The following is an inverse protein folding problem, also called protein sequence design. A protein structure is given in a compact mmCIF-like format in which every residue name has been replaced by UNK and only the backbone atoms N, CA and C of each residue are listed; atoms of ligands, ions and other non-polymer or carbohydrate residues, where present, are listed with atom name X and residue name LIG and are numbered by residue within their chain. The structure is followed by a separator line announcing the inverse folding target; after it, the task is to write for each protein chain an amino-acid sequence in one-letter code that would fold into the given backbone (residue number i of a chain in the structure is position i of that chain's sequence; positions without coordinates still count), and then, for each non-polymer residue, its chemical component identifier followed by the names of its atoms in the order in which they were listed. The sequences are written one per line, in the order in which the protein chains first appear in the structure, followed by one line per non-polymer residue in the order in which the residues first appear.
data_IF_634548694739
#
_entry.id   IF_634548694739
#
_cell.length_a   1.000
_cell.length_b   1.000
_cell.length_c   1.000
_cell.angle_alpha   90.00
_cell.angle_beta   90.00
_cell.angle_gamma   90.00
#
_symmetry.space_group_name_H-M   'P 1'
#
loop_
_entity.id
_entity.type
_entity.pdbx_description
1 polymer ?
#
# COMPACT_ATOMS: atom_id res chain seq x y z
N UNK A 1 -5.15 2.95 -33.84
CA UNK A 1 -3.75 4.29 -33.14
C UNK A 1 -3.83 4.74 -32.24
N UNK A 2 -4.96 5.53 -32.14
CA UNK A 2 -5.20 6.13 -30.71
C UNK A 2 -4.93 5.65 -28.91
N UNK A 3 -4.95 4.10 -29.22
CA UNK A 3 -5.19 3.10 -28.12
C UNK A 3 -4.24 3.52 -27.07
N UNK A 4 -2.70 3.39 -27.35
CA UNK A 4 -1.78 3.86 -26.62
C UNK A 4 -2.04 5.45 -25.60
N UNK A 5 -2.38 6.09 -26.31
CA UNK A 5 -2.49 7.72 -25.52
C UNK A 5 -3.69 7.15 -24.63
N UNK A 6 -4.83 6.93 -24.90
CA UNK A 6 -5.93 6.64 -24.02
C UNK A 6 -5.28 5.77 -23.13
N UNK A 7 -5.08 4.70 -23.40
CA UNK A 7 -4.06 3.88 -22.11
C UNK A 7 -3.07 4.51 -20.88
N UNK A 8 -2.66 5.65 -21.62
CA UNK A 8 -1.64 6.55 -20.43
C UNK A 8 -2.51 7.27 -19.71
N UNK A 9 -3.80 7.91 -20.47
CA UNK A 9 -4.46 8.61 -19.29
C UNK A 9 -5.33 7.48 -18.47
N UNK A 10 -6.04 6.28 -18.94
CA UNK A 10 -6.20 5.73 -17.84
C UNK A 10 -5.44 4.88 -17.05
N UNK A 11 -4.15 5.27 -17.08
CA UNK A 11 -3.30 4.89 -15.72
C UNK A 11 -3.09 5.68 -14.26
N UNK A 12 -4.02 6.92 -14.88
CA UNK A 12 -4.10 7.58 -13.93
C UNK A 12 -5.67 7.63 -13.06
N UNK A 13 -5.36 6.53 -11.86
CA UNK A 13 -6.38 6.19 -11.15
C UNK A 13 -5.94 5.88 -9.86
N UNK A 14 -6.67 5.81 -9.00
CA UNK A 14 -6.58 5.87 -7.34
C UNK A 14 -6.18 4.23 -7.55
N UNK A 15 -5.11 4.28 -6.41
CA UNK A 15 -4.73 2.72 -6.16
C UNK A 15 -5.70 2.07 -4.73
N UNK A 16 -5.67 0.76 -4.90
CA UNK A 16 -6.24 -0.14 -4.25
C UNK A 16 -5.35 -0.93 -3.89
N UNK A 17 -4.64 -1.52 -2.53
CA UNK A 17 -3.61 -2.29 -1.86
C UNK A 17 -4.47 -3.09 -1.09
N UNK A 18 -4.52 -4.56 -1.64
CA UNK A 18 -4.19 -5.27 -1.02
C UNK A 18 -3.44 -6.57 -0.19
N UNK A 19 -4.32 -7.00 1.21
CA UNK A 19 -2.87 -7.77 1.95
C UNK A 19 -4.01 -8.58 1.74
N UNK A 20 -3.38 -9.66 1.85
CA UNK A 20 -4.12 -11.61 1.46
C UNK A 20 -2.80 -12.53 2.90
N UNK A 21 -3.41 -12.96 3.70
CA UNK A 21 -3.12 -14.30 4.16
C UNK A 21 -2.51 -15.33 3.59
N UNK A 22 -1.50 -16.02 3.41
CA UNK A 22 -1.38 -16.83 2.41
C UNK A 22 -0.75 -18.23 2.99
N UNK A 23 -0.72 -18.31 3.88
CA UNK A 23 0.26 -19.28 5.11
C UNK A 23 -0.71 -18.85 6.46
N UNK A 24 -0.89 -20.12 7.20
CA UNK A 24 -1.29 -20.24 8.25
C UNK A 24 -0.29 -19.80 9.27
N UNK A 25 -1.10 -18.49 10.09
CA UNK A 25 -0.20 -17.21 10.95
C UNK A 25 0.86 -17.64 12.09
N UNK A 26 0.77 -19.41 12.17
CA UNK A 26 1.41 -20.14 13.41
C UNK A 26 2.51 -20.95 12.66
N UNK A 27 2.51 -20.63 11.53
CA UNK A 27 3.68 -21.78 10.60
C UNK A 27 4.78 -20.43 10.20
N UNK A 28 4.25 -19.37 10.74
CA UNK A 28 5.11 -18.38 9.94
C UNK A 28 6.00 -17.82 11.10
N UNK A 29 7.24 -17.43 11.15
CA UNK A 29 7.98 -17.11 11.96
C UNK A 29 7.83 -15.45 12.79
N UNK A 30 7.57 -14.37 11.70
CA UNK A 30 6.74 -13.18 12.12
C UNK A 30 5.48 -13.19 11.01
N UNK A 31 3.89 -12.62 11.69
CA UNK A 31 2.82 -13.40 11.49
C UNK A 31 3.00 -12.08 10.25
N UNK A 32 3.64 -10.86 9.74
CA UNK A 32 3.92 -10.58 8.54
C UNK A 32 4.65 -11.09 7.19
N UNK A 33 5.19 -12.62 7.72
CA UNK A 33 5.71 -13.22 6.76
C UNK A 33 4.55 -14.62 5.91
N UNK A 34 3.16 -14.51 6.49
CA UNK A 34 2.09 -14.89 5.85
C UNK A 34 1.41 -13.85 5.18
N UNK A 35 1.87 -12.72 5.12
CA UNK A 35 0.90 -11.82 4.10
C UNK A 35 1.85 -11.62 2.49
N UNK A 36 0.65 -11.60 1.51
CA UNK A 36 1.32 -11.31 0.32
C UNK A 36 0.04 -9.81 0.03
N UNK A 37 1.23 -9.06 -0.08
CA UNK A 37 0.59 -7.48 -1.48
C UNK A 37 -0.01 -8.01 -2.57
N UNK A 38 -1.12 -7.22 -3.30
CA UNK A 38 -1.54 -7.17 -4.67
C UNK A 38 -2.36 -5.85 -4.35
N UNK A 39 -2.22 -4.95 -6.19
CA UNK A 39 -3.00 -3.73 -5.88
C UNK A 39 -3.73 -4.05 -7.36
N UNK A 40 -4.74 -3.05 -7.42
CA UNK A 40 -5.20 -2.93 -8.34
C UNK A 40 -4.25 -2.41 -9.48
N UNK A 41 -3.37 -2.03 -9.63
CA UNK A 41 -2.39 -1.61 -10.84
C UNK A 41 -1.09 -2.70 -11.26
N UNK A 42 -1.48 -3.92 -11.13
CA UNK A 42 -1.28 -4.86 -11.60
C UNK A 42 0.51 -5.44 -10.97
N UNK A 43 0.66 -4.80 -9.69
CA UNK A 43 1.90 -5.01 -8.69
C UNK A 43 1.59 -5.83 -8.14
N UNK A 44 2.33 -6.97 -7.56
CA UNK A 44 2.57 -7.97 -6.71
C UNK A 44 3.59 -8.49 -5.63
N UNK A 45 3.42 -8.69 -4.63
CA UNK A 45 4.83 -9.58 -3.94
C UNK A 45 5.49 -11.00 -4.79
N UNK A 46 5.95 -11.01 -5.44
CA UNK A 46 6.47 -12.16 -6.27
C UNK A 46 7.10 -13.31 -5.51
N UNK A 47 7.52 -12.55 -4.44
CA UNK A 47 8.45 -13.72 -2.96
C UNK A 47 7.25 -13.94 -2.17
N UNK A 48 6.78 -15.03 -2.01
CA UNK A 48 6.28 -15.23 -0.75
C UNK A 48 6.73 -14.96 0.93
N UNK A 49 6.35 -14.36 1.90
CA UNK A 49 6.81 -14.29 3.32
C UNK A 49 8.39 -12.86 2.93
N UNK A 50 8.47 -12.06 2.02
CA UNK A 50 8.95 -10.73 1.86
C UNK A 50 7.89 -9.73 1.29
N UNK A 51 7.38 -8.96 1.80
CA UNK A 51 6.12 -8.55 1.78
C UNK A 51 6.74 -7.08 1.67
N UNK A 52 8.22 -6.82 2.64
CA UNK A 52 8.60 -5.15 2.47
C UNK A 52 9.35 -4.98 0.98
N UNK A 53 9.23 -5.86 0.04
CA UNK A 53 9.35 -5.67 -1.66
C UNK A 53 8.42 -5.44 -2.09
N UNK A 54 7.39 -5.41 -1.76
CA UNK A 54 6.37 -4.52 -2.56
C UNK A 54 6.24 -2.87 -2.40
N UNK A 55 6.03 -2.69 -3.86
CA UNK A 55 6.24 -1.00 -4.39
C UNK A 55 4.84 -0.76 -5.07
N UNK A 56 3.92 -0.43 -4.90
CA UNK A 56 2.61 0.37 -5.31
C UNK A 56 2.95 1.62 -6.40
N UNK A 57 2.25 1.84 -7.17
CA UNK A 57 2.23 3.18 -7.97
C UNK A 57 0.89 4.06 -7.69
N UNK A 58 1.04 5.01 -7.44
CA UNK A 58 0.82 5.89 -7.28
C UNK A 58 0.54 7.38 -8.04
N UNK A 59 -1.10 8.10 -8.12
CA UNK A 59 -0.81 9.09 -9.46
C UNK A 59 -1.19 10.24 -8.44
N UNK A 60 -0.59 11.29 -8.99
CA UNK A 60 -1.15 12.67 -8.08
C UNK A 60 -2.84 12.96 -8.03
N UNK A 61 -2.95 13.53 -6.98
CA UNK A 61 -4.42 13.91 -6.85
C UNK A 61 -5.16 12.67 -6.54
N UNK A 62 -4.95 11.63 -6.18
CA UNK A 62 -5.53 9.92 -6.70
C UNK A 62 -5.28 9.95 -4.95
N UNK A 63 -6.68 8.87 -4.84
CA UNK A 63 -6.59 8.06 -3.54
C UNK A 63 -5.58 7.22 -3.42
N UNK A 64 -5.33 6.69 -2.44
CA UNK A 64 -4.59 5.00 -2.29
C UNK A 64 -5.93 4.68 -0.56
N UNK A 65 -5.61 3.10 -1.02
CA UNK A 65 -6.62 3.02 -0.33
C UNK A 65 -6.37 1.43 0.78
N UNK A 66 -5.83 1.03 1.46
CA UNK A 66 -5.32 -0.41 2.06
C UNK A 66 -6.17 -0.99 2.96
N UNK A 67 -6.01 -2.46 1.96
CA UNK A 67 -7.24 -3.03 2.90
C UNK A 67 -7.07 -4.33 2.37
N UNK A 68 -7.92 -5.53 3.58
CA UNK A 68 -7.62 -7.35 3.51
C UNK A 68 -8.35 -7.57 1.98
N UNK A 69 -7.56 -8.22 1.71
CA UNK A 69 -8.47 -8.87 0.57
C UNK A 69 -9.17 -9.76 0.59
N UNK A 70 -10.43 -9.18 -0.28
CA UNK A 70 -11.99 -10.12 0.08
C UNK A 70 -11.86 -11.62 0.39
N UNK A 71 -10.42 -12.63 -0.54
CA UNK A 71 -10.56 -13.82 -0.27
C UNK A 71 -9.78 -14.12 0.80
N UNK A 72 -8.95 -13.24 1.55
CA UNK A 72 -7.84 -13.03 2.79
C UNK A 72 -9.09 -14.13 3.83
N UNK A 73 -8.36 -15.11 4.10
CA UNK A 73 -8.93 -15.48 5.28
C UNK A 73 -7.52 -16.48 6.45
N UNK A 74 -7.29 -15.93 7.51
CA UNK A 74 -8.32 -14.60 8.34
C UNK A 74 -8.31 -13.60 7.24
N UNK A 75 -9.41 -12.45 8.17
CA UNK A 75 -8.96 -11.06 7.59
C UNK A 75 -8.29 -10.38 8.08
N UNK A 76 -7.63 -9.40 7.69
CA UNK A 76 -6.36 -8.92 7.85
C UNK A 76 -7.28 -7.33 8.25
N UNK A 77 -7.02 -6.71 9.47
CA UNK A 77 -7.10 -5.46 10.24
C UNK A 77 -6.10 -4.64 10.12
N UNK A 78 -6.78 -3.05 8.79
CA UNK A 78 -5.51 -2.24 8.88
C UNK A 78 -5.64 -1.45 10.15
N UNK A 79 -4.94 -0.67 10.65
CA UNK A 79 -5.24 0.03 11.50
C UNK A 79 -4.65 1.69 11.72
N UNK A 80 -3.53 1.30 10.87
CA UNK A 80 -2.57 2.50 10.14
C UNK A 80 -1.62 2.45 9.32
N UNK A 81 -1.55 3.85 8.91
CA UNK A 81 -0.39 4.05 8.16
C UNK A 81 -0.03 5.11 8.40
N UNK A 82 1.78 5.21 8.05
CA UNK A 82 2.50 6.29 8.46
C UNK A 82 3.49 6.57 7.67
N UNK A 83 4.23 7.84 7.86
CA UNK A 83 5.84 8.12 6.88
C UNK A 83 6.51 7.33 7.97
N UNK A 84 7.40 6.97 7.04
CA UNK A 84 8.64 6.59 7.82
C UNK A 84 9.34 7.55 7.83
N UNK A 85 10.29 7.36 8.75
CA UNK A 85 11.20 8.83 9.38
C UNK A 85 12.88 8.42 9.06
N UNK A 86 13.15 8.24 7.90
CA UNK A 86 14.03 7.64 7.33
C UNK A 86 14.94 8.70 6.52
N UNK A 87 16.00 9.12 6.34
CA UNK A 87 17.06 9.84 5.37
C UNK A 87 16.44 9.42 3.78
N UNK A 88 16.27 10.59 3.14
CA UNK A 88 15.74 10.62 2.07
C UNK A 88 14.50 10.15 1.13
N UNK A 89 13.65 9.80 2.17
CA UNK A 89 12.63 9.18 2.13
C UNK A 89 11.42 10.83 1.90
N UNK A 90 10.78 10.15 0.49
CA UNK A 90 9.49 11.47 0.13
C UNK A 90 8.49 11.29 0.62
N UNK A 91 8.22 12.58 1.13
CA UNK A 91 6.62 12.66 1.60
C UNK A 91 5.72 12.76 0.36
N UNK A 92 5.28 11.46 -0.27
CA UNK A 92 4.57 11.29 -1.09
C UNK A 92 2.89 11.85 -0.58
N UNK A 93 2.58 11.63 0.35
CA UNK A 93 1.12 11.36 0.74
C UNK A 93 0.86 12.39 1.65
N UNK A 94 0.13 13.56 1.35
CA UNK A 94 -0.68 14.71 2.07
C UNK A 94 -0.37 14.49 3.60
N UNK A 95 -0.87 13.28 3.92
CA UNK A 95 -0.65 13.30 5.60
C UNK A 95 0.37 11.66 5.78
N UNK A 96 1.14 12.33 7.11
CA UNK A 96 1.84 11.46 7.13
C UNK A 96 1.41 10.64 8.09
N UNK A 97 0.05 10.70 8.49
CA UNK A 97 -0.07 9.42 9.57
C UNK A 97 -1.58 9.57 9.02
N UNK A 98 -2.30 8.03 9.30
CA UNK A 98 -3.77 7.73 8.62
C UNK A 98 -3.78 7.03 9.41
N UNK A 99 -5.25 7.00 10.16
CA UNK A 99 -5.93 5.69 11.08
C UNK A 99 -6.92 5.08 9.96
N UNK A 100 -7.36 4.15 10.24
CA UNK A 100 -8.44 3.11 10.09
C UNK A 100 -9.99 4.18 10.47
N UNK A 101 -10.71 4.01 9.70
CA UNK A 101 -11.81 4.30 10.27
C UNK A 101 -12.60 3.27 11.37
N UNK A 102 -13.42 3.31 12.35
CA UNK A 102 -13.71 2.63 13.46
C UNK A 102 -14.14 1.39 12.72
N UNK A 103 -15.12 1.06 11.54
CA UNK A 103 -15.58 0.23 11.50
C UNK A 103 -15.74 -0.55 10.23
N UNK A 104 -14.33 0.03 9.32
CA UNK A 104 -14.30 -0.25 8.40
C UNK A 104 -12.39 -1.32 8.11
N UNK A 105 -12.23 -1.23 9.08
CA UNK A 105 -10.19 -1.78 8.66
C UNK A 105 -9.72 -1.45 7.78
N UNK A 106 -10.26 0.32 7.18
CA UNK A 106 -9.30 0.23 5.90
C UNK A 106 -8.93 1.95 6.19
N UNK A 107 -7.64 2.18 5.57
CA UNK A 107 -7.08 3.17 5.73
C UNK A 107 -7.48 4.12 4.60
N UNK A 108 -7.26 5.04 4.07
CA UNK A 108 -7.16 5.91 3.04
C UNK A 108 -6.24 6.87 3.32
N UNK A 109 -5.58 7.33 2.26
CA UNK A 109 -5.03 8.36 1.94
C UNK A 109 -4.87 9.15 0.32
N UNK A 110 -4.55 10.67 0.46
CA UNK A 110 -4.01 11.41 -0.73
C UNK A 110 -3.22 11.58 -0.96
N UNK A 111 -2.92 11.37 -2.47
CA UNK A 111 -1.78 11.69 -3.26
C UNK A 111 -1.07 12.85 -3.31
N UNK A 112 -0.10 13.65 -3.28
CA UNK A 112 -0.01 15.07 -3.47
C UNK A 112 -0.02 15.30 -4.68
N UNK A 113 -0.69 17.17 -4.98
CA UNK A 113 -0.86 17.02 -6.13
C UNK A 113 0.49 17.19 -7.48
N UNK A 114 0.56 16.71 -8.40
CA UNK A 114 1.69 17.37 -8.82
C UNK A 114 2.63 18.56 -9.00
N UNK A 115 1.48 19.62 -8.83
CA UNK A 115 2.54 21.40 -8.34
C UNK A 115 3.66 20.66 -7.41
N UNK A 116 3.15 20.55 -6.78
CA UNK A 116 4.15 20.36 -5.28
C UNK A 116 5.81 20.07 -5.71
N UNK A 117 5.95 19.62 -6.87
CA UNK A 117 7.63 19.49 -7.00
C UNK A 117 7.87 18.08 -6.75
N UNK A 118 7.19 16.93 -6.52
CA UNK A 118 7.57 15.41 -6.00
C UNK A 118 7.77 14.99 -7.67
N UNK A 119 9.49 14.48 -7.60
CA UNK A 119 10.20 13.97 -8.36
C UNK A 119 9.22 12.92 -9.67
N UNK A 120 8.91 12.24 -10.90
CA UNK A 120 8.83 11.45 -11.44
C UNK A 120 9.74 10.22 -10.42
N UNK A 121 8.76 9.15 -10.20
CA UNK A 121 9.29 7.70 -9.78
C UNK A 121 9.93 8.32 -7.97
N UNK A 122 9.78 8.85 -7.59
CA UNK A 122 10.06 9.11 -6.35
C UNK A 122 9.27 8.54 -5.07
N UNK A 123 9.98 7.70 -4.08
CA UNK A 123 9.94 6.31 -3.21
C UNK A 123 9.28 7.10 -2.39
N UNK A 124 7.93 7.05 -1.40
CA UNK A 124 7.91 6.98 -0.07
C UNK A 124 8.02 5.79 0.59
N UNK A 125 9.04 5.30 1.35
CA UNK A 125 9.07 4.44 2.60
C UNK A 125 7.99 4.61 3.76
N UNK A 126 6.82 3.78 3.96
CA UNK A 126 5.93 3.89 5.17
C UNK A 126 5.90 2.84 5.77
N UNK A 127 4.97 2.77 6.72
CA UNK A 127 4.79 1.49 7.57
C UNK A 127 2.62 1.14 7.89
N UNK A 128 2.72 -0.15 7.57
CA UNK A 128 1.32 -0.38 7.86
C UNK A 128 1.57 -0.78 9.33
N UNK A 129 0.48 -0.40 10.15
CA UNK A 129 0.33 -1.14 11.35
C UNK A 129 -0.99 -1.96 10.98
N UNK A 130 -1.23 -3.44 11.26
CA UNK A 130 -2.14 -4.53 11.01
C UNK A 130 -2.06 -5.32 12.19
N UNK A 131 -3.66 -5.85 12.44
CA UNK A 131 -3.91 -7.01 12.66
C UNK A 131 -4.53 -8.37 12.34
N UNK A 132 -3.78 -9.86 12.81
CA UNK A 132 -4.93 -10.71 12.22
C UNK A 132 -5.03 -11.27 14.01
N UNK A 133 -6.14 -11.62 13.75
CA UNK A 133 -6.69 -12.81 15.07
C UNK A 133 -6.46 -12.36 16.33
N UNK A 134 -6.10 -10.81 16.37
CA UNK A 134 -6.07 -9.95 17.41
C UNK A 134 -4.33 -9.73 17.64
N UNK A 135 -3.78 -10.41 17.03
CA UNK A 135 -2.02 -10.05 17.19
C UNK A 135 -1.72 -9.00 15.99
N UNK A 136 -1.00 -7.79 16.21
CA UNK A 136 -0.18 -6.85 15.88
C UNK A 136 0.86 -6.96 15.36
N UNK A 137 0.87 -6.22 13.98
CA UNK A 137 2.62 -6.63 13.67
C UNK A 137 2.29 -4.98 12.76
N UNK A 138 3.98 -5.18 12.26
CA UNK A 138 3.74 -3.93 11.31
C UNK A 138 4.77 -4.63 9.56
N UNK A 139 4.62 -3.88 9.07
CA UNK A 139 5.21 -4.11 7.59
C UNK A 139 5.58 -2.67 6.71
N UNK A 140 6.48 -2.78 6.12
CA UNK A 140 7.22 -1.58 5.48
C UNK A 140 7.34 -1.69 4.23
N UNK A 141 6.27 -1.22 3.31
CA UNK A 141 6.43 -1.21 2.15
C UNK A 141 6.50 0.27 1.64
N UNK A 142 6.46 0.30 0.12
CA UNK A 142 6.57 1.60 -0.64
C UNK A 142 5.94 1.92 -1.50
N UNK A 143 5.57 3.30 -1.69
CA UNK A 143 4.66 3.86 -2.94
C UNK A 143 5.89 4.43 -4.19
N UNK A 144 5.31 4.62 -5.14
CA UNK A 144 6.05 5.31 -6.12
C UNK A 144 5.52 6.22 -7.03
N UNK A 145 5.75 7.12 -6.85
CA UNK A 145 5.16 8.50 -7.55
C UNK A 145 5.03 8.38 -9.25
N UNK A 146 4.05 8.27 -9.78
CA UNK A 146 3.75 8.65 -11.13
C UNK A 146 3.67 9.35 -11.87
N UNK A 147 3.82 10.61 -12.26
CA UNK A 147 3.51 12.01 -12.80
C UNK A 147 2.86 11.63 -13.89
#
# INVERSE_FOLDING_TARGET
MLFSCDKEKNDHKDTEIYLTVIKDIKDCQDIKDCIQFSDNRGDSVSVPGKPEGFTSKVNPDKWVKWMSAKDSDPKIEILEVYFKEVDGNVDILKEKKMKAKEKDSIVIGKVKPKKDSIKNLSIEYYTIVFSIDGIKDTIDPKLEFHR
#
